data_IF_414466252386
#
_entry.id   IF_414466252386
#
_cell.length_a   1.000
_cell.length_b   1.000
_cell.length_c   1.000
_cell.angle_alpha   90.00
_cell.angle_beta   90.00
_cell.angle_gamma   90.00
#
_symmetry.space_group_name_H-M   'P 1'
#
loop_
_entity.id
_entity.type
_entity.pdbx_description
1 polymer ?
#
# COMPACT_ATOMS: atom_id res chain seq x y z
N UNK A 1 12.00 17.61 -10.54
CA UNK A 1 11.04 16.85 -11.29
C UNK A 1 10.85 15.57 -10.74
N UNK A 2 9.31 16.07 -9.74
CA UNK A 2 9.19 14.26 -9.29
C UNK A 2 8.60 13.15 -10.49
N UNK A 3 9.73 12.57 -10.59
CA UNK A 3 9.54 11.10 -11.61
C UNK A 3 8.83 10.17 -10.47
N UNK A 4 7.49 10.14 -9.97
CA UNK A 4 6.78 9.24 -9.41
C UNK A 4 5.74 8.68 -10.24
N UNK A 5 5.45 7.61 -9.63
CA UNK A 5 4.08 7.10 -9.38
C UNK A 5 3.45 6.67 -10.86
N UNK A 6 3.75 7.75 -11.75
CA UNK A 6 2.87 8.00 -12.92
C UNK A 6 4.03 7.39 -14.28
N UNK A 7 4.55 6.72 -14.30
CA UNK A 7 5.33 6.27 -15.37
C UNK A 7 4.92 5.12 -16.43
N UNK A 8 4.21 4.25 -15.33
CA UNK A 8 3.78 2.98 -16.40
C UNK A 8 2.49 3.69 -17.38
N UNK A 9 1.76 4.44 -16.13
CA UNK A 9 0.39 4.76 -17.31
C UNK A 9 0.91 5.96 -18.07
N UNK A 10 1.61 6.66 -17.65
CA UNK A 10 2.16 7.32 -18.78
C UNK A 10 2.59 6.99 -19.83
N UNK A 11 3.31 5.94 -20.28
CA UNK A 11 3.58 5.01 -21.47
C UNK A 11 2.29 4.56 -22.00
N UNK A 12 1.41 3.84 -21.21
CA UNK A 12 0.64 3.44 -21.73
C UNK A 12 -0.31 4.49 -22.39
N UNK A 13 -0.52 5.43 -22.12
CA UNK A 13 -1.28 6.39 -23.01
C UNK A 13 -0.01 7.04 -23.62
N UNK A 14 0.84 7.15 -23.56
CA UNK A 14 1.98 7.67 -24.51
C UNK A 14 1.76 6.64 -26.05
N UNK A 15 1.62 5.38 -25.78
CA UNK A 15 1.61 4.08 -26.54
C UNK A 15 0.17 4.06 -27.06
N UNK A 16 -0.67 4.64 -26.54
CA UNK A 16 -2.25 4.57 -26.70
C UNK A 16 -2.18 5.64 -27.86
N UNK A 17 -1.56 6.33 -28.16
CA UNK A 17 -1.84 7.77 -28.66
C UNK A 17 -1.27 8.42 -30.09
N UNK A 18 0.15 8.01 -29.53
CA UNK A 18 0.99 7.86 -30.50
C UNK A 18 1.69 6.89 -31.15
N UNK A 19 1.52 5.52 -31.17
CA UNK A 19 2.73 4.86 -31.95
C UNK A 19 1.73 3.53 -32.47
N UNK A 20 1.28 2.95 -31.51
CA UNK A 20 0.83 1.64 -31.92
C UNK A 20 -0.73 0.67 -31.72
N UNK A 21 -1.35 1.55 -30.56
CA UNK A 21 -2.28 0.46 -30.49
C UNK A 21 -3.90 1.36 -29.94
N UNK A 22 -4.19 2.03 -31.29
CA UNK A 22 -6.05 2.15 -30.67
C UNK A 22 -7.04 0.98 -30.49
N UNK A 23 -6.24 0.20 -30.37
CA UNK A 23 -7.11 -1.07 -29.43
C UNK A 23 -6.67 -1.59 -28.19
N UNK A 24 -6.05 -0.78 -27.88
CA UNK A 24 -5.63 -1.09 -26.41
C UNK A 24 -6.64 -0.82 -25.25
N UNK A 25 -7.06 -2.05 -24.65
CA UNK A 25 -7.97 -1.56 -23.74
C UNK A 25 -7.51 -2.03 -22.11
N UNK A 26 -7.58 -1.12 -21.24
CA UNK A 26 -6.67 -1.14 -20.01
C UNK A 26 -7.69 -1.19 -18.95
N UNK A 27 -9.02 -1.58 -19.38
CA UNK A 27 -10.18 -2.06 -18.14
C UNK A 27 -9.62 -3.08 -17.87
N UNK A 28 -8.85 -3.94 -18.42
CA UNK A 28 -8.13 -5.53 -18.00
C UNK A 28 -7.70 -5.51 -16.29
N UNK A 29 -8.62 -6.25 -15.77
CA UNK A 29 -8.30 -6.54 -13.72
C UNK A 29 -6.55 -6.64 -13.85
N UNK A 30 -6.22 -7.38 -14.70
CA UNK A 30 -4.76 -7.34 -14.77
C UNK A 30 -3.75 -6.10 -14.78
N UNK A 31 -3.65 -4.88 -15.54
CA UNK A 31 -3.62 -3.99 -15.79
C UNK A 31 -3.96 -3.22 -14.33
N UNK A 32 -5.05 -2.79 -13.94
CA UNK A 32 -4.96 -2.56 -12.43
C UNK A 32 -4.06 -3.53 -11.69
N UNK A 33 -3.66 -4.56 -11.52
CA UNK A 33 -2.77 -4.91 -10.81
C UNK A 33 -1.09 -4.83 -10.75
N UNK A 34 -1.17 -5.39 -12.33
CA UNK A 34 0.28 -4.30 -12.67
C UNK A 34 0.43 -3.24 -12.47
N UNK A 35 -0.44 -1.80 -12.45
CA UNK A 35 -0.30 -0.93 -11.73
C UNK A 35 0.14 -0.78 -10.31
N UNK A 36 -0.79 -1.29 -9.70
CA UNK A 36 -0.44 -1.33 -8.21
C UNK A 36 0.78 -1.81 -7.80
N UNK A 37 1.65 -2.65 -8.39
CA UNK A 37 2.44 -3.87 -8.15
C UNK A 37 3.63 -2.76 -8.34
N UNK A 38 3.93 -2.15 -9.44
CA UNK A 38 4.43 -1.12 -10.16
C UNK A 38 4.82 -0.21 -8.93
N UNK A 39 3.68 0.50 -8.90
CA UNK A 39 3.36 2.08 -7.79
C UNK A 39 4.27 1.57 -6.71
N UNK A 40 4.03 0.70 -5.82
CA UNK A 40 4.04 -0.22 -4.91
C UNK A 40 5.90 -0.54 -4.83
N UNK A 41 6.67 -0.93 -5.97
CA UNK A 41 7.64 -1.18 -5.92
C UNK A 41 8.39 0.06 -6.11
N UNK A 42 8.05 1.03 -6.83
CA UNK A 42 8.59 1.88 -7.07
C UNK A 42 8.88 2.75 -5.44
N UNK A 43 7.71 3.06 -5.10
CA UNK A 43 7.58 3.86 -3.86
C UNK A 43 8.48 3.29 -2.69
N UNK A 44 8.71 1.94 -2.95
CA UNK A 44 9.59 1.17 -1.87
C UNK A 44 11.10 1.37 -1.87
N UNK A 45 11.10 1.39 -3.51
CA UNK A 45 12.69 1.95 -4.02
C UNK A 45 12.77 3.16 -3.12
N UNK A 46 11.89 4.32 -3.63
CA UNK A 46 12.06 5.71 -3.07
C UNK A 46 12.05 5.64 -1.16
N UNK A 47 11.72 5.12 -0.68
CA UNK A 47 11.85 4.77 0.71
C UNK A 47 12.74 4.21 1.32
N UNK A 48 13.70 3.36 0.79
CA UNK A 48 15.17 2.85 0.99
C UNK A 48 15.63 3.71 0.88
N UNK A 49 15.67 4.76 -0.56
CA UNK A 49 16.56 5.44 -0.49
C UNK A 49 16.50 7.04 0.28
N UNK A 50 15.70 7.09 0.85
CA UNK A 50 15.53 8.13 1.86
C UNK A 50 15.95 8.07 3.10
N UNK A 51 15.18 6.66 3.45
CA UNK A 51 16.27 6.00 4.62
C UNK A 51 17.64 6.12 5.10
N UNK A 52 18.25 5.91 3.78
CA UNK A 52 19.53 5.47 3.79
C UNK A 52 20.29 7.17 3.65
N UNK A 53 19.54 8.13 3.35
CA UNK A 53 20.02 9.37 3.23
C UNK A 53 19.54 10.31 4.78
N UNK A 54 19.35 8.86 5.68
CA UNK A 54 19.02 9.73 7.51
C UNK A 54 16.96 9.82 7.28
N UNK A 55 16.56 9.92 6.80
CA UNK A 55 15.17 10.47 6.42
C UNK A 55 14.16 9.34 7.28
N UNK A 56 13.31 10.23 7.66
CA UNK A 56 12.38 8.74 8.14
C UNK A 56 10.87 8.98 7.28
N UNK A 57 9.84 7.75 7.22
CA UNK A 57 9.40 8.04 6.25
C UNK A 57 8.03 7.03 6.83
N UNK A 58 6.71 7.26 6.10
CA UNK A 58 5.24 6.64 6.47
C UNK A 58 4.42 6.66 5.00
N UNK A 59 4.00 5.52 5.26
CA UNK A 59 3.05 5.28 3.93
C UNK A 59 1.59 5.44 4.54
N UNK A 60 0.68 6.09 3.80
CA UNK A 60 -0.48 6.79 3.90
C UNK A 60 -1.36 6.25 3.12
N UNK A 61 -1.97 5.23 3.21
CA UNK A 61 -3.54 4.60 2.83
C UNK A 61 -4.69 5.54 3.11
N UNK A 62 -4.49 6.71 3.85
CA UNK A 62 -5.51 7.27 4.30
C UNK A 62 -5.98 8.33 3.00
N UNK A 63 -5.00 8.45 2.23
CA UNK A 63 -5.19 9.33 1.02
C UNK A 63 -6.28 8.84 0.27
N UNK A 64 -6.68 7.57 -0.01
CA UNK A 64 -7.74 6.73 -0.04
C UNK A 64 -9.64 7.08 0.08
N UNK A 65 -9.65 7.81 1.33
CA UNK A 65 -10.48 7.86 2.12
C UNK A 65 -11.61 8.86 1.33
N UNK A 66 -10.68 10.03 0.67
CA UNK A 66 -11.35 10.77 0.00
C UNK A 66 -10.61 11.28 -1.25
N UNK A 67 -10.64 9.63 -2.14
CA UNK A 67 -9.75 9.49 -3.54
C UNK A 67 -10.84 10.51 -4.46
N UNK A 68 -12.04 10.13 -4.93
CA UNK A 68 -12.57 11.41 -5.52
C UNK A 68 -11.85 13.06 -5.53
N UNK A 69 -11.70 13.25 -4.35
CA UNK A 69 -11.19 14.26 -3.95
C UNK A 69 -9.59 14.94 -4.18
N UNK A 70 -8.97 13.75 -3.52
CA UNK A 70 -7.54 13.55 -4.20
C UNK A 70 -7.08 13.40 -5.50
N UNK A 71 -7.80 12.87 -6.65
CA UNK A 71 -7.97 12.67 -7.65
C UNK A 71 -8.19 14.40 -8.43
N UNK A 72 -9.14 14.55 -7.74
CA UNK A 72 -9.62 16.36 -8.16
C UNK A 72 -8.00 17.32 -7.64
N UNK A 73 -7.60 17.12 -6.81
CA UNK A 73 -6.65 18.33 -6.58
C UNK A 73 -5.69 17.94 -6.76
N UNK A 74 -5.23 16.49 -7.43
CA UNK A 74 -4.27 16.00 -8.31
C UNK A 74 -4.04 15.84 -9.52
N UNK A 75 -4.92 16.35 -9.98
CA UNK A 75 -5.81 16.82 -11.60
C UNK A 75 -5.44 15.15 -12.38
N UNK A 76 -5.60 14.28 -11.63
CA UNK A 76 -5.07 12.55 -13.00
C UNK A 76 -6.21 12.77 -13.79
N UNK A 77 -5.28 12.17 -14.50
CA UNK A 77 -5.92 12.00 -16.02
C UNK A 77 -6.78 10.53 -15.35
N UNK A 78 -7.68 10.34 -16.99
CA UNK A 78 -8.07 9.29 -16.99
C UNK A 78 -7.14 7.67 -17.07
N UNK A 79 -7.34 6.96 -16.30
CA UNK A 79 -6.60 5.52 -16.55
C UNK A 79 -5.31 6.20 -15.11
N UNK A 80 -5.41 6.65 -14.27
CA UNK A 80 -4.61 6.90 -13.20
C UNK A 80 -5.24 6.99 -11.49
N UNK A 81 -5.21 6.72 -10.77
CA UNK A 81 -5.88 6.72 -9.57
C UNK A 81 -4.55 6.88 -8.21
N UNK A 82 -4.76 7.31 -7.18
CA UNK A 82 -3.99 7.27 -6.28
C UNK A 82 -3.77 5.67 -5.15
N UNK A 83 -2.60 4.94 -5.37
CA UNK A 83 -2.94 4.07 -4.31
C UNK A 83 -2.57 4.03 -3.36
N UNK A 84 -1.20 4.98 -3.02
CA UNK A 84 -0.47 4.97 -1.67
C UNK A 84 0.16 6.70 -1.66
N UNK A 85 0.08 7.45 -0.23
CA UNK A 85 0.92 8.43 -0.49
C UNK A 85 2.11 7.80 0.52
N UNK A 86 2.85 8.62 0.24
CA UNK A 86 4.41 8.98 0.79
C UNK A 86 4.82 9.78 1.48
N UNK A 87 4.73 9.53 3.30
CA UNK A 87 5.33 10.91 3.89
C UNK A 87 6.65 10.97 4.31
N UNK A 88 7.05 11.91 4.28
CA UNK A 88 9.08 11.91 4.52
C UNK A 88 9.49 13.02 4.83
N UNK A 89 10.05 13.01 6.17
CA UNK A 89 11.29 14.57 5.99
C UNK A 89 12.29 13.84 7.51
N UNK A 90 12.43 14.89 8.14
CA UNK A 90 13.82 14.43 9.65
C UNK A 90 12.68 14.17 10.25
N UNK A 91 12.61 13.01 10.92
CA UNK A 91 11.96 12.49 12.65
C UNK A 91 12.09 13.25 13.35
N UNK A 92 11.13 13.99 13.80
CA UNK A 92 10.99 14.32 15.37
C UNK A 92 11.92 13.63 16.64
N UNK A 93 10.99 12.44 16.16
CA UNK A 93 10.86 11.49 17.44
C UNK A 93 11.36 10.10 16.50
N UNK A 94 12.83 9.49 17.24
CA UNK A 94 13.00 7.91 16.81
C UNK A 94 11.65 7.18 17.87
N UNK A 95 10.77 6.36 16.78
CA UNK A 95 10.45 5.37 17.39
C UNK A 95 10.66 3.98 17.88
N UNK A 96 10.34 3.26 18.91
CA UNK A 96 10.79 1.35 19.35
C UNK A 96 10.84 1.14 17.78
N UNK A 97 11.57 0.10 17.40
CA UNK A 97 11.66 -0.96 16.76
C UNK A 97 10.05 -2.06 17.06
N UNK A 98 9.35 -1.78 15.88
CA UNK A 98 8.04 -2.71 16.09
C UNK A 98 8.56 -4.29 15.82
N UNK A 99 8.14 -5.30 16.82
CA UNK A 99 8.12 -6.59 16.09
C UNK A 99 7.44 -6.82 15.01
N UNK A 100 8.09 -7.73 13.86
CA UNK A 100 7.48 -7.94 12.50
C UNK A 100 7.13 -9.36 13.30
N UNK A 101 6.14 -10.22 12.39
CA UNK A 101 5.79 -11.66 12.07
C UNK A 101 7.04 -12.51 11.84
N UNK A 102 7.37 -13.13 12.64
CA UNK A 102 8.32 -14.49 11.91
C UNK A 102 8.45 -14.65 10.44
N UNK A 103 10.16 -15.15 10.07
CA UNK A 103 9.60 -15.39 8.92
C UNK A 103 9.41 -16.98 8.60
N UNK A 104 9.27 -17.70 9.37
CA UNK A 104 8.50 -18.77 9.52
C UNK A 104 7.08 -18.66 9.08
N UNK A 105 6.11 -17.51 9.99
CA UNK A 105 5.01 -17.57 9.39
C UNK A 105 4.66 -16.98 8.04
N UNK A 106 6.08 -16.00 7.40
CA UNK A 106 5.65 -15.26 6.13
C UNK A 106 6.27 -16.05 4.96
N UNK A 107 7.14 -16.45 5.00
CA UNK A 107 8.08 -17.53 4.47
C UNK A 107 7.73 -19.19 4.16
N UNK A 108 7.16 -19.45 2.86
CA UNK A 108 7.23 -20.66 2.96
C UNK A 108 8.10 -21.78 1.24
N UNK A 109 8.73 -22.48 1.70
CA UNK A 109 9.54 -22.92 0.97
C UNK A 109 9.00 -23.94 0.27
N UNK A 110 8.59 -24.23 -1.51
CA UNK A 110 8.47 -24.60 -2.33
C UNK A 110 6.90 -24.61 -2.72
N UNK A 111 6.27 -24.91 -1.40
CA UNK A 111 4.73 -24.58 -0.76
C UNK A 111 4.40 -24.46 0.06
N UNK A 112 3.10 -23.21 -0.24
CA UNK A 112 2.06 -22.68 0.79
C UNK A 112 2.25 -23.96 2.22
N UNK A 113 2.45 -23.27 3.04
CA UNK A 113 2.04 -24.03 4.54
C UNK A 113 1.54 -23.20 5.51
N UNK A 114 0.26 -23.27 6.39
CA UNK A 114 -0.49 -22.98 7.12
C UNK A 114 0.36 -22.65 8.33
N UNK A 115 0.37 -21.33 9.13
CA UNK A 115 1.16 -21.04 10.06
C UNK A 115 0.60 -21.75 11.46
N UNK A 116 2.11 -21.99 12.44
CA UNK A 116 1.89 -22.78 13.16
C UNK A 116 0.92 -22.07 14.13
N UNK A 117 -0.62 -22.13 14.57
CA UNK A 117 -0.70 -21.28 15.68
C UNK A 117 -0.48 -21.00 16.97
N UNK A 118 0.56 -21.50 17.46
CA UNK A 118 1.56 -21.34 18.90
C UNK A 118 2.19 -20.41 18.31
N UNK A 119 3.14 -20.40 17.30
CA UNK A 119 3.59 -19.52 16.75
C UNK A 119 2.87 -18.09 16.88
N UNK A 120 1.94 -18.33 15.96
CA UNK A 120 0.45 -16.90 15.95
C UNK A 120 0.33 -16.51 17.39
N UNK A 121 0.75 -17.17 18.05
CA UNK A 121 -0.18 -16.56 19.51
C UNK A 121 1.25 -16.36 20.48
N UNK A 122 2.14 -16.66 20.27
CA UNK A 122 3.25 -16.30 20.66
C UNK A 122 3.94 -14.84 20.38
N UNK A 123 3.56 -14.60 18.64
CA UNK A 123 3.63 -13.02 18.29
C UNK A 123 2.67 -12.26 18.94
N UNK A 124 1.46 -12.68 19.49
CA UNK A 124 0.41 -12.12 19.63
C UNK A 124 0.99 -10.92 20.98
N UNK A 125 1.34 -12.27 21.95
CA UNK A 125 1.57 -11.78 22.90
C UNK A 125 2.84 -10.66 23.12
N UNK A 126 3.85 -10.84 22.42
CA UNK A 126 4.51 -9.93 21.74
C UNK A 126 4.56 -8.52 21.58
N UNK A 127 3.49 -8.55 20.20
CA UNK A 127 3.15 -7.42 19.83
C UNK A 127 1.82 -6.52 21.44
N UNK A 128 1.72 -7.23 21.88
CA UNK A 128 0.64 -6.98 23.08
C UNK A 128 1.77 -6.35 24.18
N UNK A 129 2.33 -7.13 24.70
CA UNK A 129 3.83 -6.61 25.44
C UNK A 129 4.31 -5.11 24.75
N UNK A 130 4.87 -5.12 23.49
CA UNK A 130 5.51 -3.95 22.69
C UNK A 130 4.06 -2.54 22.86
N UNK A 131 2.76 -2.80 22.44
CA UNK A 131 2.15 -1.69 22.67
C UNK A 131 1.46 -1.31 24.06
N UNK A 132 1.90 -2.35 24.76
CA UNK A 132 1.65 -1.63 26.17
C UNK A 132 2.30 -0.73 26.94
N UNK A 133 3.72 -1.44 26.34
CA UNK A 133 5.32 -0.84 26.67
C UNK A 133 5.95 0.47 26.14
N UNK A 134 4.94 0.77 24.73
CA UNK A 134 5.92 2.12 23.96
C UNK A 134 5.65 3.02 24.50
N UNK A 135 6.35 4.47 23.64
CA UNK A 135 6.59 5.45 24.55
C UNK A 135 5.29 6.42 24.04
N UNK A 136 4.95 6.29 22.96
CA UNK A 136 3.57 6.74 22.62
C UNK A 136 2.20 6.04 22.15
N UNK A 137 1.45 6.78 22.61
CA UNK A 137 0.33 5.62 22.03
C UNK A 137 0.18 4.55 22.55
N UNK A 138 0.27 4.05 23.74
CA UNK A 138 0.35 2.76 24.57
C UNK A 138 -1.35 2.45 24.50
N UNK A 139 -1.18 0.85 24.26
CA UNK A 139 -2.73 0.48 24.12
C UNK A 139 -2.82 -1.27 24.56
N UNK A 140 -3.52 -1.53 25.07
CA UNK A 140 -3.82 -3.20 25.09
C UNK A 140 -4.32 -4.08 23.86
N UNK A 141 -4.09 -4.18 23.07
CA UNK A 141 -4.10 -5.11 21.90
C UNK A 141 -3.02 -5.81 21.40
N UNK A 142 -3.17 -6.72 20.65
CA UNK A 142 -2.80 -7.99 20.08
C UNK A 142 -2.73 -7.50 18.58
N UNK A 143 -1.80 -8.30 18.02
CA UNK A 143 -2.00 -7.91 16.63
C UNK A 143 -3.30 -8.96 15.78
N UNK A 144 -3.52 -9.74 16.18
CA UNK A 144 -4.74 -10.92 15.73
C UNK A 144 -6.13 -9.59 15.81
N UNK A 145 -6.16 -8.65 17.08
CA UNK A 145 -6.94 -7.93 17.54
C UNK A 145 -7.56 -6.85 16.66
N UNK A 146 -6.07 -6.53 16.12
CA UNK A 146 -6.00 -5.36 15.29
C UNK A 146 -6.26 -6.13 13.82
N UNK A 147 -5.68 -7.12 13.34
CA UNK A 147 -6.75 -7.58 12.01
C UNK A 147 -7.88 -7.61 11.61
N UNK A 148 -8.39 -8.34 13.29
CA UNK A 148 -9.94 -8.96 12.97
C UNK A 148 -10.94 -7.45 12.87
N UNK A 149 -10.45 -6.80 13.93
CA UNK A 149 -11.08 -5.00 13.87
C UNK A 149 -11.12 -4.21 12.16
N UNK A 150 -10.16 -4.48 11.60
CA UNK A 150 -9.88 -4.33 10.13
C UNK A 150 -10.30 -5.14 9.28
N UNK A 151 -10.85 -6.25 9.09
CA UNK A 151 -11.65 -7.50 8.35
C UNK A 151 -12.92 -7.40 9.12
N UNK A 152 -13.52 -7.34 9.61
CA UNK A 152 -14.58 -7.26 10.30
C UNK A 152 -15.30 -5.92 9.76
N UNK A 153 -15.21 -5.02 9.25
CA UNK A 153 -15.86 -3.66 8.70
C UNK A 153 -15.35 -3.90 7.15
N UNK A 154 -16.43 -3.91 6.03
CA UNK A 154 -15.63 -3.22 4.94
C UNK A 154 -15.27 -1.64 4.98
N UNK A 155 -14.23 -1.84 3.88
CA UNK A 155 -13.46 -0.15 3.76
C UNK A 155 -13.39 0.60 2.58
N UNK A 156 -13.76 1.15 2.55
CA UNK A 156 -13.85 2.04 1.02
C UNK A 156 -14.86 1.06 -0.13
N UNK A 157 -16.05 1.35 0.56
CA UNK A 157 -17.14 0.63 -0.65
C UNK A 157 -16.98 1.15 -1.95
N UNK A 158 -16.72 2.71 -1.85
CA UNK A 158 -16.57 3.41 -2.95
C UNK A 158 -15.60 3.50 -3.94
N UNK A 159 -14.33 3.08 -3.22
CA UNK A 159 -13.42 2.29 -4.31
C UNK A 159 -13.73 1.67 -5.72
N UNK A 160 -14.36 0.71 -5.49
CA UNK A 160 -14.45 0.17 -6.70
C UNK A 160 -15.27 0.86 -8.34
N UNK A 161 -16.37 1.36 -7.50
CA UNK A 161 -16.88 2.17 -8.67
C UNK A 161 -15.81 3.60 -8.86
N UNK A 162 -14.85 4.31 -8.38
CA UNK A 162 -14.51 4.90 -8.50
C UNK A 162 -13.14 4.43 -9.44
N UNK A 163 -12.66 3.03 -9.07
CA UNK A 163 -11.92 2.47 -10.49
C UNK A 163 -12.69 2.37 -12.04
N UNK A 164 -13.72 1.91 -11.43
CA UNK A 164 -14.02 1.91 -13.10
C UNK A 164 -14.63 3.08 -13.58
N UNK A 165 -14.86 4.30 -12.96
CA UNK A 165 -15.15 5.59 -13.41
C UNK A 165 -13.56 5.74 -14.11
N UNK A 166 -12.64 5.38 -13.52
CA UNK A 166 -11.47 5.97 -14.05
C UNK A 166 -10.81 4.77 -15.02
N UNK A 167 -11.91 3.76 -15.54
CA UNK A 167 -11.71 2.64 -16.66
C UNK A 167 -10.86 1.72 -16.11
N UNK A 168 -10.69 1.38 -14.71
CA UNK A 168 -10.12 0.17 -14.25
C UNK A 168 -10.85 -1.03 -13.57
N UNK A 169 -10.80 -2.30 -13.79
CA UNK A 169 -11.29 -3.43 -13.11
C UNK A 169 -13.13 -3.55 -13.80
N UNK A 170 -13.38 -3.62 -15.14
CA UNK A 170 -14.12 -3.39 -16.29
C UNK A 170 -14.33 -4.78 -16.47
N UNK A 171 -13.38 -5.81 -16.55
CA UNK A 171 -13.69 -6.75 -17.12
C UNK A 171 -12.48 -7.69 -15.89
#
# INVERSE_FOLDING_TARGET
PSRGLGDVYKRQDYHRDQVLVPKADLGWTEQLIVGCVDAAIQAQNAFAALEALGLGGVYAGGIRNHIEEVDRLLKLPQNAFPVVGLAFGHPAHKNELKPRLPASITLCENAYQEPDPAELKAYDEEMRNYYQHRSSNAKDTAWSDELERILLRERRPFVLGFLQKKGFAEK
#
